data_IF_333236525108
#
_entry.id   IF_333236525108
#
_cell.length_a   1.000
_cell.length_b   1.000
_cell.length_c   1.000
_cell.angle_alpha   90.00
_cell.angle_beta   90.00
_cell.angle_gamma   90.00
#
_symmetry.space_group_name_H-M   'P 1'
#
loop_
_entity.id
_entity.type
_entity.pdbx_description
1 polymer ?
#
# COMPACT_ATOMS: atom_id res chain seq x y z
N UNK A 1 11.88 3.23 16.22
CA UNK A 1 10.96 2.40 14.61
C UNK A 1 9.91 1.75 15.58
N UNK A 2 8.48 1.79 14.76
CA UNK A 2 7.26 1.23 15.37
C UNK A 2 7.53 0.00 14.75
N UNK A 3 7.19 -0.90 15.80
CA UNK A 3 7.43 -2.23 15.57
C UNK A 3 5.67 -2.97 14.68
N UNK A 4 5.11 -3.43 13.57
CA UNK A 4 4.02 -3.60 13.29
C UNK A 4 3.62 -5.04 14.35
N UNK A 5 2.70 -4.85 15.09
CA UNK A 5 2.46 -5.74 16.11
C UNK A 5 1.48 -7.18 15.15
N UNK A 6 1.84 -6.82 14.04
CA UNK A 6 0.20 -7.49 13.21
C UNK A 6 0.94 -8.65 12.44
N UNK A 7 0.48 -9.52 12.51
CA UNK A 7 1.29 -11.32 11.76
C UNK A 7 0.21 -11.25 10.25
N UNK A 8 1.45 -10.88 9.06
CA UNK A 8 0.90 -10.64 8.02
C UNK A 8 0.52 -12.24 6.93
N UNK A 9 -0.60 -12.54 6.59
CA UNK A 9 -1.04 -13.70 6.19
C UNK A 9 -0.60 -13.34 4.22
N UNK A 10 -0.13 -14.68 3.92
CA UNK A 10 -0.49 -14.46 2.27
C UNK A 10 -0.80 -13.75 1.58
N UNK A 11 -2.15 -13.33 1.70
CA UNK A 11 -2.67 -12.99 1.07
C UNK A 11 -3.17 -11.07 1.59
N UNK A 12 -2.22 -11.14 2.56
CA UNK A 12 -2.08 -9.69 3.33
C UNK A 12 -0.73 -9.26 2.37
N UNK A 13 -0.21 -10.01 2.28
CA UNK A 13 1.39 -9.52 1.47
C UNK A 13 0.86 -9.13 0.27
N UNK A 14 0.23 -10.13 -0.20
CA UNK A 14 -0.03 -10.04 -2.16
C UNK A 14 -0.90 -8.57 -2.01
N UNK A 15 -1.95 -8.42 -1.24
CA UNK A 15 -3.05 -7.01 -1.14
C UNK A 15 -1.64 -5.63 -1.16
N UNK A 16 -0.51 -6.43 -0.46
CA UNK A 16 0.17 -4.88 0.11
C UNK A 16 0.86 -4.66 -0.93
N UNK A 17 1.71 -5.89 -1.61
CA UNK A 17 2.63 -5.65 -2.61
C UNK A 17 1.91 -5.19 -3.71
N UNK A 18 0.67 -5.76 -4.17
CA UNK A 18 -0.29 -5.36 -5.17
C UNK A 18 -0.50 -3.53 -5.31
N UNK A 19 -0.97 -3.39 -4.01
CA UNK A 19 -0.94 -1.78 -3.52
C UNK A 19 -0.17 -0.97 -3.77
N UNK A 20 1.28 -1.76 -3.53
CA UNK A 20 2.92 -0.63 -3.64
C UNK A 20 2.77 -0.72 -5.26
N UNK A 21 2.36 -1.40 -6.27
CA UNK A 21 2.33 -1.04 -7.68
C UNK A 21 1.98 0.05 -7.96
N UNK A 22 0.12 -0.07 -7.31
CA UNK A 22 -0.58 1.06 -7.85
C UNK A 22 -0.29 2.71 -7.63
N UNK A 23 0.49 2.45 -6.12
CA UNK A 23 0.40 4.38 -6.02
C UNK A 23 1.37 4.98 -6.73
N UNK A 24 2.60 4.29 -7.32
CA UNK A 24 3.22 4.85 -7.95
C UNK A 24 2.80 5.44 -9.38
N UNK A 25 1.86 4.46 -9.69
CA UNK A 25 0.89 4.86 -11.23
C UNK A 25 0.01 5.68 -11.00
N UNK A 26 0.01 6.37 -10.23
CA UNK A 26 -0.77 7.17 -10.12
C UNK A 26 -0.78 8.68 -10.04
N UNK A 27 0.86 8.70 -10.05
CA UNK A 27 1.47 9.80 -10.16
C UNK A 27 0.81 11.22 -9.81
N UNK A 28 0.51 11.18 -8.48
CA UNK A 28 -0.13 12.05 -7.33
C UNK A 28 0.95 12.85 -6.79
N UNK A 29 1.93 12.57 -7.05
CA UNK A 29 3.17 13.59 -6.26
C UNK A 29 3.44 14.74 -7.04
N UNK A 30 3.54 16.05 -6.30
CA UNK A 30 3.83 16.89 -7.04
C UNK A 30 5.40 17.78 -7.09
N UNK A 31 6.59 16.50 -7.27
CA UNK A 31 7.52 16.54 -7.44
C UNK A 31 8.08 15.73 -8.40
N UNK A 32 9.23 15.46 -9.11
CA UNK A 32 9.74 14.23 -9.13
C UNK A 32 10.73 13.50 -8.20
N UNK A 33 11.27 14.23 -7.78
CA UNK A 33 11.47 13.84 -6.32
C UNK A 33 11.22 13.32 -5.03
N UNK A 34 9.74 13.92 -4.84
CA UNK A 34 9.08 13.02 -3.72
C UNK A 34 9.09 11.81 -4.65
N UNK A 35 8.13 11.66 -5.91
CA UNK A 35 8.00 10.73 -6.28
C UNK A 35 8.46 9.36 -6.31
N UNK A 36 9.94 9.90 -6.41
CA UNK A 36 11.39 8.90 -6.86
C UNK A 36 11.50 8.32 -5.37
N UNK A 37 11.50 8.95 -4.10
CA UNK A 37 11.40 8.82 -2.97
C UNK A 37 10.49 7.71 -2.61
N UNK A 38 9.05 8.36 -3.22
CA UNK A 38 8.20 7.38 -2.84
C UNK A 38 7.81 5.69 -3.25
N UNK A 39 8.06 5.80 -4.90
CA UNK A 39 9.07 4.39 -5.19
C UNK A 39 9.87 3.77 -4.71
N UNK A 40 10.96 4.34 -4.36
CA UNK A 40 12.18 3.41 -3.75
C UNK A 40 11.62 2.94 -2.34
N UNK A 41 10.16 3.84 -1.54
CA UNK A 41 9.85 3.24 -0.16
C UNK A 41 8.92 1.96 -0.92
N UNK A 42 8.26 2.14 -1.58
CA UNK A 42 7.61 0.85 -2.63
C UNK A 42 8.38 -0.13 -2.78
N UNK A 43 9.33 -0.17 -3.48
CA UNK A 43 10.21 -0.91 -3.61
C UNK A 43 10.79 -2.09 -2.56
N UNK A 44 11.41 -0.78 -1.25
CA UNK A 44 11.97 -1.34 -0.43
C UNK A 44 10.67 -2.20 1.05
N UNK A 45 9.71 -1.51 0.47
CA UNK A 45 8.76 -2.17 1.44
C UNK A 45 8.08 -3.39 0.95
N UNK A 46 7.98 -3.67 -0.33
CA UNK A 46 7.72 -5.16 -1.52
C UNK A 46 8.34 -6.20 -0.91
N UNK A 47 9.89 -5.06 -0.88
CA UNK A 47 10.90 -6.40 -0.85
C UNK A 47 11.05 -7.27 0.52
N UNK A 48 10.65 -6.44 1.68
CA UNK A 48 10.41 -6.53 2.91
C UNK A 48 9.72 -7.57 3.22
N UNK A 49 8.31 -7.39 2.49
CA UNK A 49 7.07 -7.89 3.01
C UNK A 49 7.13 -9.39 2.56
N UNK A 50 7.80 -9.28 1.04
CA UNK A 50 8.02 -10.95 0.30
C UNK A 50 9.06 -11.50 0.88
N UNK A 51 10.00 -11.42 1.74
CA UNK A 51 11.07 -12.23 2.45
C UNK A 51 10.88 -12.08 3.52
N UNK A 52 9.44 -12.10 4.48
CA UNK A 52 8.87 -11.74 5.54
C UNK A 52 9.44 -11.17 6.70
N UNK A 53 10.26 -9.55 6.05
CA UNK A 53 10.96 -9.08 7.22
C UNK A 53 9.92 -8.16 8.22
N UNK A 54 9.64 -8.08 9.05
CA UNK A 54 9.00 -7.33 10.05
C UNK A 54 9.61 -5.55 10.39
N UNK A 55 10.71 -5.77 9.90
CA UNK A 55 11.09 -4.31 10.24
C UNK A 55 11.23 -3.26 9.24
N UNK A 56 9.94 -2.83 9.18
CA UNK A 56 9.61 -1.72 8.41
C UNK A 56 9.42 -0.42 9.08
N UNK A 57 10.45 0.28 8.13
CA UNK A 57 10.37 1.99 8.26
C UNK A 57 9.22 2.97 8.32
N UNK A 58 9.44 4.14 8.98
CA UNK A 58 8.55 5.00 9.04
C UNK A 58 7.82 5.58 7.50
N UNK A 59 8.82 5.62 6.71
CA UNK A 59 8.78 5.67 5.14
C UNK A 59 8.17 4.86 4.63
N UNK A 60 8.15 3.54 4.74
CA UNK A 60 7.85 2.36 4.11
C UNK A 60 6.42 2.22 4.75
N UNK A 61 6.50 2.25 5.90
CA UNK A 61 4.92 2.55 6.54
C UNK A 61 4.06 3.15 6.14
N UNK A 62 4.34 4.33 5.63
CA UNK A 62 3.48 5.72 4.99
C UNK A 62 3.40 5.04 3.33
N UNK A 63 4.41 4.88 2.80
CA UNK A 63 3.55 4.19 1.89
C UNK A 63 2.76 2.81 1.70
N UNK A 64 3.12 2.16 2.65
CA UNK A 64 2.02 1.21 2.60
C UNK A 64 0.91 1.59 2.78
N UNK A 65 0.67 2.27 3.64
CA UNK A 65 -0.78 3.03 4.22
C UNK A 65 -1.47 3.73 2.80
N UNK A 66 -0.85 4.95 1.87
CA UNK A 66 -0.79 5.41 1.14
C UNK A 66 -1.41 4.67 0.26
N UNK A 67 -0.51 3.54 0.05
CA UNK A 67 -1.03 2.47 -1.79
C UNK A 67 -2.29 2.06 -0.80
N UNK A 68 -2.78 1.14 0.17
CA UNK A 68 -4.05 0.86 1.16
C UNK A 68 -4.93 1.65 0.96
N UNK A 69 -4.82 2.90 1.22
CA UNK A 69 -6.05 4.01 1.01
C UNK A 69 -6.28 4.39 -0.74
N UNK A 70 -5.06 4.16 -1.28
CA UNK A 70 -5.23 4.30 -2.83
C UNK A 70 -6.22 3.67 -3.22
N UNK A 71 -6.08 2.14 -3.17
CA UNK A 71 -6.90 1.26 -3.70
C UNK A 71 -8.20 0.65 -2.82
N UNK A 72 -8.07 1.43 -1.73
CA UNK A 72 -9.76 1.95 -1.35
C UNK A 72 -10.42 2.88 -1.55
N UNK A 73 -9.75 4.11 -2.05
CA UNK A 73 -10.58 5.33 -2.55
C UNK A 73 -10.87 4.54 -4.07
N UNK A 74 -9.99 3.95 -4.93
CA UNK A 74 -10.19 3.57 -6.13
C UNK A 74 -11.60 2.86 -5.80
N UNK A 75 -11.71 2.01 -5.47
CA UNK A 75 -12.38 1.25 -5.16
C UNK A 75 -14.10 1.42 -4.63
N UNK A 76 -13.74 2.92 -3.72
CA UNK A 76 -15.00 3.55 -3.56
C UNK A 76 -15.42 4.16 -4.50
N UNK A 77 -14.68 4.17 -5.78
CA UNK A 77 -14.83 5.36 -6.75
C UNK A 77 -14.65 6.47 -6.56
N UNK A 78 -13.97 6.70 -5.48
CA UNK A 78 -13.18 8.47 -5.06
C UNK A 78 -12.02 8.93 -5.95
N UNK A 79 -11.60 7.40 -6.31
CA UNK A 79 -9.85 8.18 -7.35
C UNK A 79 -10.46 7.17 -8.70
N UNK A 80 -10.67 7.69 -9.59
CA UNK A 80 -10.75 7.15 -10.98
C UNK A 80 -9.74 6.53 -11.91
N UNK A 81 -9.81 5.69 -12.70
CA UNK A 81 -8.70 4.88 -13.03
C UNK A 81 -9.17 4.41 -14.56
N UNK A 82 -8.10 3.63 -15.04
CA UNK A 82 -8.45 3.07 -15.88
C UNK A 82 -9.55 1.75 -15.68
N UNK A 83 -10.51 0.80 -16.76
CA UNK A 83 -10.78 -0.25 -16.30
C UNK A 83 -10.53 -1.30 -15.99
N UNK A 84 -9.47 -1.47 -16.03
CA UNK A 84 -8.60 -3.08 -15.89
C UNK A 84 -7.92 -2.85 -14.80
N UNK A 85 -7.32 -1.70 -14.34
CA UNK A 85 -6.72 -1.28 -13.08
C UNK A 85 -8.09 -1.20 -11.42
N UNK A 86 -9.39 -0.91 -12.28
CA UNK A 86 -10.07 -0.64 -11.36
C UNK A 86 -10.99 -2.30 -10.72
N UNK A 87 -10.51 -3.24 -12.15
CA UNK A 87 -11.08 -4.47 -12.21
C UNK A 87 -10.04 -5.07 -11.13
N UNK A 88 -8.48 -4.60 -11.49
CA UNK A 88 -7.75 -5.37 -9.88
C UNK A 88 -7.97 -5.01 -8.85
N UNK A 89 -7.95 -4.07 -8.73
CA UNK A 89 -8.13 -3.04 -6.91
C UNK A 89 -9.42 -4.35 -6.52
N UNK A 90 -10.45 -4.14 -7.32
CA UNK A 90 -11.79 -4.75 -7.19
C UNK A 90 -11.20 -6.15 -6.22
N UNK A 91 -10.78 -7.00 -7.09
CA UNK A 91 -10.17 -8.40 -6.00
C UNK A 91 -9.26 -8.28 -4.86
N UNK A 92 -9.04 -7.65 -4.51
CA UNK A 92 -8.44 -7.04 -3.00
C UNK A 92 -9.67 -6.17 -2.56
N UNK A 93 -10.68 -5.81 -2.60
CA UNK A 93 -11.46 -4.96 -2.08
C UNK A 93 -11.59 -5.24 0.05
N UNK A 94 -12.07 -7.14 0.28
CA UNK A 94 -12.23 -6.89 1.56
C UNK A 94 -10.54 -7.16 2.27
N UNK A 95 -9.66 -7.60 1.64
CA UNK A 95 -8.28 -7.75 1.99
C UNK A 95 -7.72 -6.12 2.21
N UNK A 96 -7.91 -5.42 1.40
CA UNK A 96 -7.53 -3.71 1.92
C UNK A 96 -8.23 -2.80 3.29
N UNK A 97 -9.68 -3.02 2.69
CA UNK A 97 -10.26 -2.62 4.02
C UNK A 97 -10.14 -3.45 5.09
N UNK A 98 -9.89 -4.64 5.39
CA UNK A 98 -9.30 -4.75 6.96
C UNK A 98 -8.14 -4.75 6.95
N UNK A 99 -6.87 -4.69 5.82
CA UNK A 99 -5.21 -4.07 5.90
C UNK A 99 -5.57 -2.36 6.50
N UNK A 100 -6.23 -1.62 6.12
CA UNK A 100 -6.71 0.16 6.33
C UNK A 100 -6.94 0.35 7.64
N UNK A 101 -8.09 -0.48 8.22
CA UNK A 101 -7.96 -0.82 9.49
C UNK A 101 -6.82 -1.34 10.48
N UNK A 102 -6.28 -2.37 10.22
CA UNK A 102 -5.15 -2.71 10.67
C UNK A 102 -3.63 -1.22 11.22
N UNK A 103 -3.51 -1.32 10.18
CA UNK A 103 -2.51 -0.09 9.73
C UNK A 103 -3.06 1.84 10.60
N UNK A 104 -4.57 2.19 10.43
CA UNK A 104 -5.03 2.96 10.83
C UNK A 104 -4.83 3.09 12.72
N UNK A 105 -5.21 1.45 12.95
CA UNK A 105 -4.80 1.26 14.41
C UNK A 105 -3.73 1.55 15.33
N UNK A 106 -2.63 1.20 14.48
CA UNK A 106 -0.89 1.21 14.86
C UNK A 106 -0.59 2.96 14.70
N UNK A 107 -1.36 3.69 13.91
CA UNK A 107 -1.32 5.31 13.76
C UNK A 107 -1.55 5.92 15.47
N UNK A 108 -2.99 5.78 15.77
CA UNK A 108 -3.40 5.41 16.99
C UNK A 108 -2.26 5.41 18.47
#
# INVERSE_FOLDING_TARGET
>A
MKHISYSFSNSDIEAITFALTVLPSLELEETEAQAAINYQCCCSAGEKLLKHDTNIAPNEFRVILASLQAVQLINQGELEVDQETKQKCSSYLFTVNKLVSVFNKQMS
#
